data_IF_960906420865
#
_entry.id   IF_960906420865
#
_cell.length_a   1.000
_cell.length_b   1.000
_cell.length_c   1.000
_cell.angle_alpha   90.00
_cell.angle_beta   90.00
_cell.angle_gamma   90.00
#
_symmetry.space_group_name_H-M   'P 1'
#
loop_
_entity.id
_entity.type
_entity.pdbx_description
1 polymer ?
#
# COMPACT_ATOMS: atom_id res chain seq x y z
N UNK A 1 -7.35 -16.02 -6.42
CA UNK A 1 -6.80 -15.31 -7.49
C UNK A 1 -6.43 -13.73 -7.20
N UNK A 2 -7.14 -12.62 -6.72
CA UNK A 2 -6.56 -11.65 -5.94
C UNK A 2 -5.73 -11.59 -5.23
N UNK A 3 -5.18 -12.88 -4.28
CA UNK A 3 -4.08 -12.16 -3.10
C UNK A 3 -2.89 -12.56 -4.07
N UNK A 4 -2.64 -13.58 -5.03
CA UNK A 4 -1.42 -13.69 -6.12
C UNK A 4 -1.32 -12.50 -6.60
N UNK A 5 -2.34 -11.75 -6.80
CA UNK A 5 -1.77 -10.25 -7.79
C UNK A 5 -1.76 -9.31 -7.19
N UNK A 6 -2.44 -9.00 -5.79
CA UNK A 6 -1.81 -8.56 -4.07
C UNK A 6 -0.59 -8.66 -3.46
N UNK A 7 -0.13 -9.74 -3.62
CA UNK A 7 1.68 -9.90 -3.44
C UNK A 7 2.02 -9.62 -4.22
N UNK A 8 1.98 -9.98 -5.50
CA UNK A 8 2.66 -9.47 -6.45
C UNK A 8 2.94 -7.78 -6.55
N UNK A 9 1.78 -7.06 -7.14
CA UNK A 9 1.67 -6.08 -6.74
C UNK A 9 2.51 -5.06 -5.36
N UNK A 10 2.52 -5.82 -4.22
CA UNK A 10 2.69 -5.27 -3.12
C UNK A 10 4.69 -5.33 -3.16
N UNK A 11 5.25 -6.69 -3.86
CA UNK A 11 6.41 -7.09 -3.86
C UNK A 11 7.00 -6.15 -4.82
N UNK A 12 6.58 -5.85 -6.06
CA UNK A 12 7.02 -5.00 -7.10
C UNK A 12 6.76 -3.41 -6.77
N UNK A 13 6.03 -3.26 -5.44
CA UNK A 13 5.84 -1.53 -5.33
C UNK A 13 7.18 -1.56 -4.13
N UNK A 14 7.49 -2.16 -3.60
CA UNK A 14 8.77 -2.49 -2.48
C UNK A 14 9.78 -1.89 -3.16
N UNK A 15 10.50 -2.54 -4.04
CA UNK A 15 11.43 -2.09 -4.91
C UNK A 15 11.11 -0.98 -5.53
N UNK A 16 10.32 -1.12 -6.06
CA UNK A 16 9.75 0.65 -6.59
C UNK A 16 10.01 1.42 -5.65
N UNK A 17 9.43 1.51 -4.71
CA UNK A 17 9.56 2.55 -3.53
C UNK A 17 11.08 2.83 -3.37
N UNK A 18 11.84 1.71 -3.06
CA UNK A 18 12.77 1.81 -2.57
C UNK A 18 14.21 2.55 -3.40
N UNK A 19 13.93 2.04 -4.67
CA UNK A 19 14.28 3.29 -5.79
C UNK A 19 14.32 4.09 -5.95
N UNK A 20 12.84 4.29 -5.68
CA UNK A 20 12.17 5.67 -5.95
C UNK A 20 12.85 6.87 -4.81
N UNK A 21 12.66 6.05 -3.69
CA UNK A 21 12.90 7.11 -1.88
C UNK A 21 15.19 7.36 -2.44
N UNK A 22 15.53 6.37 -3.14
CA UNK A 22 17.15 6.90 -3.30
C UNK A 22 17.48 8.18 -4.14
N UNK A 23 16.49 8.01 -5.56
CA UNK A 23 16.33 8.55 -6.49
C UNK A 23 16.08 10.39 -6.08
N UNK A 24 14.85 10.18 -5.25
CA UNK A 24 14.27 11.52 -4.96
C UNK A 24 14.79 12.22 -4.02
N UNK A 25 16.18 11.53 -2.77
CA UNK A 25 16.38 12.02 -1.58
C UNK A 25 18.06 12.35 -2.25
N UNK A 26 18.26 11.24 -2.95
CA UNK A 26 19.98 11.41 -3.34
C UNK A 26 19.90 12.01 -4.58
N UNK A 27 19.48 11.93 -6.03
CA UNK A 27 19.37 12.00 -7.30
C UNK A 27 19.78 10.45 -7.47
N UNK A 28 20.68 9.95 -7.32
CA UNK A 28 21.08 8.57 -7.63
C UNK A 28 20.47 7.25 -7.26
N UNK A 29 20.29 6.17 -7.75
CA UNK A 29 20.46 4.67 -7.14
C UNK A 29 21.65 4.42 -6.36
N UNK A 30 21.34 4.15 -5.43
CA UNK A 30 23.11 3.45 -4.50
C UNK A 30 22.46 2.27 -4.37
N UNK A 31 22.85 1.44 -3.37
CA UNK A 31 23.45 0.53 -2.52
C UNK A 31 22.02 0.50 -1.69
N UNK A 32 20.92 -0.53 -2.34
CA UNK A 32 19.69 -0.92 -1.63
C UNK A 32 19.86 -2.23 -0.74
N UNK A 33 19.85 -2.27 0.27
CA UNK A 33 20.26 -4.34 1.72
C UNK A 33 18.75 -4.38 1.47
N UNK A 34 18.35 -5.23 0.36
CA UNK A 34 17.09 -5.89 -0.16
C UNK A 34 17.17 -6.84 1.49
N UNK A 35 16.19 -6.75 1.92
CA UNK A 35 16.02 -7.68 3.19
C UNK A 35 14.54 -8.95 2.90
N UNK A 36 14.52 -10.00 2.95
CA UNK A 36 13.83 -10.95 2.44
C UNK A 36 12.86 -11.48 3.24
N UNK A 37 13.15 -10.63 4.92
CA UNK A 37 12.55 -10.79 6.07
C UNK A 37 11.37 -9.88 5.87
N UNK A 38 11.69 -8.22 5.04
CA UNK A 38 10.68 -7.12 4.97
C UNK A 38 9.77 -7.44 4.29
N UNK A 39 9.61 -8.28 2.76
CA UNK A 39 9.13 -9.27 2.07
C UNK A 39 8.12 -9.72 2.84
N UNK A 40 8.38 -10.53 3.59
CA UNK A 40 7.79 -11.57 4.50
C UNK A 40 6.65 -11.15 5.49
N UNK A 41 7.10 -9.74 6.43
CA UNK A 41 6.78 -9.30 7.18
C UNK A 41 5.23 -8.88 6.58
N UNK A 42 5.54 -8.42 5.00
CA UNK A 42 4.12 -7.25 4.37
C UNK A 42 3.69 -8.51 3.85
N UNK A 43 3.91 -9.75 3.01
CA UNK A 43 3.28 -10.65 2.93
C UNK A 43 2.00 -11.70 4.16
N UNK A 44 2.78 -11.67 5.38
CA UNK A 44 2.11 -12.59 6.78
C UNK A 44 1.25 -11.50 6.71
N UNK A 45 1.75 -9.87 7.30
CA UNK A 45 0.46 -8.81 7.17
C UNK A 45 -0.70 -9.02 6.50
N UNK A 46 -0.61 -9.22 4.83
CA UNK A 46 -1.42 -9.07 3.92
C UNK A 46 -2.42 -10.56 4.14
N UNK A 47 -1.59 -11.51 4.31
CA UNK A 47 -2.60 -12.75 4.58
C UNK A 47 -3.20 -12.87 5.98
N UNK A 48 -3.42 -12.24 6.57
CA UNK A 48 -3.71 -11.87 7.79
C UNK A 48 -5.05 -10.94 7.35
N UNK A 49 -4.58 -9.78 6.73
CA UNK A 49 -5.68 -9.42 6.35
C UNK A 49 -6.85 -9.86 5.52
N UNK A 50 -6.57 -10.35 4.73
CA UNK A 50 -7.35 -11.44 3.67
C UNK A 50 -7.93 -12.39 4.43
N UNK A 51 -7.08 -13.14 5.28
CA UNK A 51 -8.27 -14.31 6.23
C UNK A 51 -9.42 -13.04 6.78
N UNK A 52 -9.31 -12.22 7.30
CA UNK A 52 -10.09 -11.67 8.22
C UNK A 52 -11.26 -10.76 7.11
N UNK A 53 -10.91 -10.06 6.14
CA UNK A 53 -11.57 -10.21 5.09
C UNK A 53 -12.53 -10.98 5.10
N UNK A 54 -12.67 -12.12 4.23
CA UNK A 54 -13.08 -13.60 3.94
C UNK A 54 -13.86 -14.13 4.92
N UNK A 55 -13.51 -13.57 6.33
CA UNK A 55 -14.45 -13.87 7.25
C UNK A 55 -15.96 -13.05 7.66
N UNK A 56 -15.62 -11.38 7.28
CA UNK A 56 -16.81 -10.26 7.11
C UNK A 56 -17.74 -10.92 6.02
N UNK A 57 -19.18 -11.08 6.31
CA UNK A 57 -20.02 -11.76 5.79
C UNK A 57 -20.79 -10.26 4.76
N UNK A 58 -20.57 -9.48 4.34
CA UNK A 58 -21.16 -8.00 4.01
C UNK A 58 -19.93 -7.64 2.90
N UNK A 59 -20.18 -8.07 1.56
CA UNK A 59 -19.03 -7.83 0.84
C UNK A 59 -18.64 -6.37 0.36
N UNK A 60 -19.31 -5.28 0.48
CA UNK A 60 -19.03 -3.92 0.37
C UNK A 60 -18.61 -3.47 1.57
N UNK A 61 -18.60 -3.87 2.72
CA UNK A 61 -17.85 -3.41 4.17
C UNK A 61 -16.55 -4.57 4.01
N UNK A 62 -16.23 -5.54 3.69
CA UNK A 62 -15.33 -7.00 3.26
C UNK A 62 -14.63 -5.50 2.49
N UNK A 63 -14.42 -5.33 1.36
CA UNK A 63 -13.97 -4.41 -0.04
C UNK A 63 -13.61 -3.03 0.66
N UNK A 64 -14.11 -2.68 1.50
CA UNK A 64 -13.58 -1.37 2.26
C UNK A 64 -12.70 -1.86 3.28
N UNK A 65 -12.88 -2.78 4.35
CA UNK A 65 -11.51 -2.93 4.93
C UNK A 65 -10.26 -3.57 4.12
N UNK A 66 -10.41 -4.16 3.38
CA UNK A 66 -9.62 -4.75 2.17
C UNK A 66 -8.95 -3.54 1.53
N UNK A 67 -9.22 -2.29 1.52
CA UNK A 67 -9.06 -0.79 0.64
C UNK A 67 -8.07 -0.56 1.93
N UNK A 68 -8.66 -0.52 3.01
CA UNK A 68 -8.48 0.37 4.21
C UNK A 68 -6.85 -0.26 4.72
N UNK A 69 -7.00 -1.68 4.99
CA UNK A 69 -5.73 -2.52 5.61
C UNK A 69 -4.89 -2.74 4.47
N UNK A 70 -5.31 -3.53 3.41
CA UNK A 70 -4.74 -4.22 2.27
C UNK A 70 -4.00 -3.08 1.22
N UNK A 71 -5.06 -1.86 0.88
CA UNK A 71 -4.45 -0.59 0.37
C UNK A 71 -3.67 0.24 1.19
N UNK A 72 -4.22 0.91 2.04
CA UNK A 72 -3.68 2.24 2.33
C UNK A 72 -2.92 1.47 3.81
N UNK A 73 -3.57 0.78 4.92
CA UNK A 73 -2.03 0.68 5.80
C UNK A 73 -0.71 0.01 5.34
N UNK A 74 -1.12 -1.15 4.46
CA UNK A 74 0.28 -2.07 4.18
C UNK A 74 0.85 -0.95 2.85
N UNK A 75 0.07 -0.36 2.50
CA UNK A 75 0.93 0.55 1.61
C UNK A 75 2.15 1.87 2.04
N UNK A 76 1.92 1.86 3.44
CA UNK A 76 1.96 2.76 4.19
C UNK A 76 3.05 2.21 4.65
N UNK A 77 3.14 0.93 5.12
CA UNK A 77 4.08 -0.16 5.74
C UNK A 77 5.13 -0.32 5.22
N UNK A 78 4.68 -0.65 4.05
CA UNK A 78 5.78 -1.23 3.29
C UNK A 78 6.48 0.15 2.39
N UNK A 79 6.26 1.57 2.56
CA UNK A 79 6.99 2.78 2.61
C UNK A 79 8.07 2.56 3.74
N UNK A 80 7.19 2.55 4.93
CA UNK A 80 8.53 2.22 6.26
C UNK A 80 9.73 1.57 6.01
N UNK A 81 9.13 0.40 5.58
CA UNK A 81 10.30 -0.49 4.92
C UNK A 81 10.95 -0.59 4.32
N UNK A 82 10.98 0.34 3.06
CA UNK A 82 11.13 0.70 2.19
C UNK A 82 12.60 2.10 2.51
N UNK A 83 11.97 2.74 3.14
CA UNK A 83 12.60 3.80 3.50
C UNK A 83 14.19 3.23 4.56
N UNK A 84 13.62 2.36 5.54
CA UNK A 84 14.46 1.75 5.95
C UNK A 84 15.70 0.63 5.25
N UNK A 85 15.20 0.09 3.84
CA UNK A 85 16.11 -0.94 2.98
C UNK A 85 16.96 0.44 2.01
N UNK A 86 16.72 1.45 1.67
CA UNK A 86 16.62 2.13 1.47
C UNK A 86 18.08 2.96 1.99
N UNK A 87 17.94 3.02 3.09
CA UNK A 87 18.68 3.93 4.17
C UNK A 87 18.99 5.57 4.21
N UNK A 88 17.51 5.91 3.25
CA UNK A 88 17.06 7.34 3.45
C UNK A 88 16.64 7.84 4.28
N UNK A 89 17.29 9.16 5.26
CA UNK A 89 16.88 10.03 6.30
C UNK A 89 16.42 10.75 5.97
N UNK A 90 15.01 10.32 6.50
CA UNK A 90 13.72 11.51 6.70
C UNK A 90 13.09 11.60 7.86
N UNK A 91 12.71 13.01 7.61
CA UNK A 91 12.50 13.56 9.25
C UNK A 91 10.46 12.97 8.83
N UNK A 92 10.19 13.58 10.44
CA UNK A 92 8.38 12.43 10.77
C UNK A 92 8.15 13.31 9.57
N UNK A 93 7.86 14.46 9.47
CA UNK A 93 6.86 15.32 8.90
C UNK A 93 6.82 14.91 7.77
N UNK A 94 8.23 14.87 6.93
CA UNK A 94 8.44 14.48 5.56
C UNK A 94 8.39 12.97 5.29
N UNK A 95 8.37 12.63 6.97
CA UNK A 95 7.85 10.66 6.57
C UNK A 95 6.42 10.27 6.42
N UNK A 96 5.37 11.18 7.28
CA UNK A 96 4.32 11.57 7.20
C UNK A 96 3.78 12.03 6.20
N UNK A 97 3.88 12.88 5.59
CA UNK A 97 3.32 13.58 4.33
C UNK A 97 3.51 12.68 3.24
N UNK A 98 4.84 12.31 3.17
CA UNK A 98 4.93 11.26 1.78
C UNK A 98 4.58 9.71 1.62
N UNK A 99 4.39 9.19 2.97
CA UNK A 99 3.59 8.11 2.96
C UNK A 99 2.56 8.15 2.92
N UNK A 100 1.74 9.44 3.05
CA UNK A 100 0.27 9.50 2.40
C UNK A 100 0.00 9.55 0.80
N UNK A 101 0.97 10.44 0.64
CA UNK A 101 0.81 10.91 -0.85
C UNK A 101 1.03 9.73 -1.53
N UNK A 102 1.70 8.87 -1.30
CA UNK A 102 2.62 7.48 -2.50
C UNK A 102 1.25 7.26 -2.38
N UNK A 103 0.40 6.30 -0.76
CA UNK A 103 -0.35 5.55 -0.28
C UNK A 103 -1.62 6.20 -1.27
N UNK A 104 -2.13 7.30 -1.02
CA UNK A 104 -2.82 8.14 -2.05
C UNK A 104 -2.85 7.90 -3.59
N UNK A 105 -1.50 7.71 -4.46
CA UNK A 105 -1.37 7.71 -5.47
C UNK A 105 -0.71 5.88 -6.61
N UNK A 106 -0.77 4.84 -5.09
CA UNK A 106 -1.49 3.58 -5.31
C UNK A 106 -2.47 3.37 -5.41
N UNK A 107 -3.45 3.88 -4.19
CA UNK A 107 -4.68 3.71 -4.11
C UNK A 107 -5.44 4.33 -5.33
N UNK A 108 -5.30 5.52 -5.81
CA UNK A 108 -6.10 5.73 -7.05
C UNK A 108 -5.53 4.85 -8.63
N UNK A 109 -3.89 4.70 -8.34
CA UNK A 109 -3.75 3.36 -9.26
C UNK A 109 -4.26 2.27 -9.16
N UNK A 110 -4.73 1.77 -8.22
CA UNK A 110 -5.61 0.63 -8.19
C UNK A 110 -6.83 0.48 -8.37
N UNK A 111 -7.46 1.89 -8.56
CA UNK A 111 -8.72 2.03 -8.61
C UNK A 111 -8.86 2.13 -10.17
N UNK A 112 -8.01 2.79 -10.94
CA UNK A 112 -7.92 3.00 -12.50
C UNK A 112 -7.63 1.36 -13.01
N UNK A 113 -6.62 0.62 -12.03
CA UNK A 113 -6.30 -0.67 -12.71
C UNK A 113 -7.79 -1.78 -12.38
N UNK A 114 -8.54 -1.82 -11.46
CA UNK A 114 -9.73 -2.47 -11.28
C UNK A 114 -10.83 -2.10 -12.70
N UNK A 115 -10.69 -0.86 -12.76
CA UNK A 115 -12.04 -0.37 -13.23
C UNK A 115 -11.55 -0.48 -15.02
N UNK A 116 -10.27 -0.40 -15.29
CA UNK A 116 -9.56 -1.34 -16.57
C UNK A 116 -9.86 -2.71 -16.91
N UNK A 117 -9.75 -3.28 -15.93
CA UNK A 117 -9.70 -4.83 -15.77
C UNK A 117 -10.89 -5.26 -15.90
N UNK A 118 -12.20 -4.26 -15.86
CA UNK A 118 -13.34 -4.52 -15.28
C UNK A 118 -14.09 -4.47 -16.69
N UNK A 119 -13.83 -3.19 -17.64
CA UNK A 119 -13.93 -3.47 -18.01
C UNK A 119 -13.72 -3.77 -19.38
N UNK A 120 -12.30 -4.78 -19.74
CA UNK A 120 -12.01 -5.37 -20.66
C UNK A 120 -11.62 -6.60 -20.61
N UNK A 121 -11.73 -7.33 -19.75
CA UNK A 121 -11.91 -8.40 -19.18
C UNK A 121 -13.20 -9.09 -18.55
N UNK A 122 -14.27 -8.21 -17.79
CA UNK A 122 -15.43 -8.87 -17.71
C UNK A 122 -15.13 -9.15 -15.70
N UNK A 123 -13.77 -8.53 -15.06
CA UNK A 123 -13.73 -9.00 -13.99
C UNK A 123 -14.56 -8.06 -13.35
N UNK A 124 -15.91 -8.52 -12.14
CA UNK A 124 -16.31 -7.37 -11.26
C UNK A 124 -15.36 -7.73 -9.94
N UNK A 125 -15.46 -5.99 -9.58
CA UNK A 125 -14.56 -5.27 -8.55
C UNK A 125 -15.64 -4.05 -7.55
N UNK A 126 -15.99 -3.95 -8.53
CA UNK A 126 -17.22 -3.15 -7.66
C UNK A 126 -18.48 -3.30 -8.21
N UNK A 127 -19.73 -2.94 -7.99
CA UNK A 127 -20.74 -2.96 -8.25
C UNK A 127 -21.54 -1.79 -8.89
N UNK A 128 -20.92 -0.61 -8.39
CA UNK A 128 -21.26 0.66 -8.48
C UNK A 128 -20.04 1.68 -8.72
N UNK A 129 -20.55 2.95 -9.44
CA UNK A 129 -19.53 3.69 -9.55
C UNK A 129 -18.88 4.42 -8.41
N UNK A 130 -20.02 4.44 -7.65
CA UNK A 130 -19.84 5.29 -6.35
C UNK A 130 -18.73 4.42 -5.30
N UNK A 131 -18.68 3.18 -6.00
CA UNK A 131 -17.69 2.31 -4.86
C UNK A 131 -16.19 2.72 -4.74
N UNK A 132 -15.59 3.03 -5.84
CA UNK A 132 -14.44 3.83 -6.07
C UNK A 132 -14.42 5.31 -5.22
N UNK A 133 -15.32 5.47 -5.11
CA UNK A 133 -14.80 7.02 -3.98
C UNK A 133 -14.99 6.35 -2.62
N UNK A 134 -15.65 5.20 -2.16
CA UNK A 134 -15.50 4.65 -1.13
C UNK A 134 -14.30 3.75 -0.78
N UNK A 135 -13.73 3.27 -1.63
CA UNK A 135 -12.77 2.70 -1.50
C UNK A 135 -11.38 3.60 -1.65
N UNK A 136 -11.33 4.38 -2.09
CA UNK A 136 -10.56 5.34 -1.95
C UNK A 136 -10.52 6.62 -0.72
N UNK A 137 -11.70 6.39 -0.02
CA UNK A 137 -11.73 6.91 1.33
C UNK A 137 -11.48 5.91 1.77
N UNK A 138 -11.71 5.00 2.32
CA UNK A 138 -10.81 3.78 3.07
C UNK A 138 -9.42 3.61 2.96
N UNK A 139 -8.88 3.82 1.54
CA UNK A 139 -7.18 4.03 1.40
C UNK A 139 -6.80 4.75 1.78
N UNK A 140 -7.58 6.25 2.15
CA UNK A 140 -7.22 7.58 3.34
C UNK A 140 -7.45 7.14 4.03
N UNK A 141 -8.36 6.62 5.09
CA UNK A 141 -8.17 6.36 6.74
C UNK A 141 -7.22 5.50 6.58
N UNK A 142 -6.75 4.19 6.06
CA UNK A 142 -5.83 3.14 5.96
C UNK A 142 -4.59 3.45 6.59
N UNK A 143 -4.44 4.89 5.83
CA UNK A 143 -3.24 5.54 4.96
C UNK A 143 -2.30 6.49 6.21
N UNK A 144 -4.20 7.26 6.87
CA UNK A 144 -3.60 7.70 7.77
C UNK A 144 -3.40 7.37 9.20
N UNK A 145 -4.33 6.30 9.38
CA UNK A 145 -4.17 5.85 10.53
C UNK A 145 -2.41 5.18 10.60
N UNK A 146 -2.18 4.34 9.85
CA UNK A 146 -1.00 3.82 9.28
C UNK A 146 0.52 4.85 9.53
N UNK A 147 0.52 6.48 8.86
CA UNK A 147 1.17 7.27 8.74
C UNK A 147 1.56 7.76 9.69
N UNK A 148 0.16 7.47 10.60
CA UNK A 148 0.58 8.18 12.30
C UNK A 148 1.57 7.30 12.85
N UNK A 149 0.90 6.46 12.77
CA UNK A 149 1.59 4.90 13.55
C UNK A 149 3.21 4.96 13.39
N UNK A 150 3.52 4.53 12.24
CA UNK A 150 4.70 4.59 11.51
C UNK A 150 6.16 5.87 11.60
N UNK A 151 4.87 7.16 11.98
CA UNK A 151 5.57 8.54 12.39
C UNK A 151 6.17 8.26 13.28
N UNK A 152 5.47 7.81 14.73
CA UNK A 152 6.30 7.97 15.80
C UNK A 152 7.61 6.44 15.64
N UNK A 153 7.54 5.60 15.39
CA UNK A 153 8.17 4.58 15.03
C UNK A 153 9.42 5.11 14.24
N UNK A 154 9.68 6.07 13.30
CA UNK A 154 10.75 6.46 12.90
C UNK A 154 11.69 7.96 13.54
N UNK A 155 13.14 7.74 13.85
CA UNK A 155 13.75 7.63 14.80
C UNK A 155 14.44 9.15 14.79
N UNK A 156 13.84 9.35 13.28
CA UNK A 156 14.04 11.36 12.68
C UNK A 156 13.22 12.19 13.21
#
# INVERSE_FOLDING_TARGET
MYFILYAFGLIVSYFVLAMFLQFFFYGKTGNYSFKIAHILYVLVFLLCVMIGVFLIPDPEFANRIQHALGGGFIMVFLFYLSGLASGVKMTKIQFFFLSILVATAFGVANEFAESLLQLQFGLRFSSYLEDTWYDLWANGLGSLIAASFFTFLTKK
#
